data_IF_706886800015
#
_entry.id   IF_706886800015
#
_cell.length_a   1.000
_cell.length_b   1.000
_cell.length_c   1.000
_cell.angle_alpha   90.00
_cell.angle_beta   90.00
_cell.angle_gamma   90.00
#
_symmetry.space_group_name_H-M   'P 1'
#
loop_
_entity.id
_entity.type
_entity.pdbx_description
1 polymer ?
#
# COMPACT_ATOMS: atom_id res chain seq x y z
N UNK A 1 -8.77 -14.03 0.42
CA UNK A 1 -7.98 -13.26 1.80
C UNK A 1 -8.88 -12.14 1.45
N UNK A 2 -10.03 -11.61 2.83
CA UNK A 2 -11.01 -10.55 2.76
C UNK A 2 -10.32 -9.63 3.26
N UNK A 3 -9.96 -8.64 2.92
CA UNK A 3 -9.65 -7.02 3.63
C UNK A 3 -10.79 -6.26 4.62
N UNK A 4 -10.60 -5.62 5.27
CA UNK A 4 -10.91 -4.07 5.94
C UNK A 4 -10.11 -3.28 5.39
N UNK A 5 -10.58 -2.63 4.49
CA UNK A 5 -9.72 -1.55 4.51
C UNK A 5 -9.98 0.14 4.91
N UNK A 6 -9.06 0.58 5.70
CA UNK A 6 -9.11 1.55 6.36
C UNK A 6 -7.91 2.94 6.19
N UNK A 7 -9.26 3.77 4.88
CA UNK A 7 -8.21 5.17 4.35
C UNK A 7 -8.08 6.00 5.41
N UNK A 8 -6.78 6.59 5.69
CA UNK A 8 -6.25 7.58 6.78
C UNK A 8 -6.10 8.58 5.90
N UNK A 9 -6.74 10.18 6.33
CA UNK A 9 -6.27 11.05 5.91
C UNK A 9 -6.57 11.32 4.16
N UNK A 10 -6.79 12.48 3.11
CA UNK A 10 -6.95 12.06 1.96
C UNK A 10 -6.71 11.41 0.91
N UNK A 11 -5.24 11.41 1.13
CA UNK A 11 -4.65 10.35 0.10
C UNK A 11 -5.10 8.75 0.35
N UNK A 12 -5.47 8.60 1.52
CA UNK A 12 -6.24 6.83 2.02
C UNK A 12 -7.31 6.64 1.24
N UNK A 13 -8.02 7.97 1.86
CA UNK A 13 -9.55 7.85 1.48
C UNK A 13 -9.20 8.00 -0.12
N UNK A 14 -9.04 8.33 -0.88
CA UNK A 14 -9.22 8.15 -2.09
C UNK A 14 -8.15 6.96 -2.86
N UNK A 15 -7.60 6.05 -2.40
CA UNK A 15 -7.06 4.94 -2.37
C UNK A 15 -7.85 4.00 -2.49
N UNK A 16 -8.48 4.01 -0.57
CA UNK A 16 -9.47 2.69 -0.63
C UNK A 16 -10.71 3.07 -1.40
N UNK A 17 -11.39 4.46 -1.67
CA UNK A 17 -12.34 4.43 -2.26
C UNK A 17 -12.36 3.75 -4.33
N UNK A 18 -11.20 3.72 -4.76
CA UNK A 18 -10.69 3.16 -5.66
C UNK A 18 -10.30 1.83 -6.04
N UNK A 19 -10.16 1.40 -4.66
CA UNK A 19 -9.97 -0.17 -4.23
C UNK A 19 -11.37 -0.84 -4.21
N UNK A 20 -12.52 0.16 -3.46
CA UNK A 20 -14.14 -0.08 -3.77
C UNK A 20 -14.43 -0.18 -5.15
N UNK A 21 -14.08 0.50 -5.81
CA UNK A 21 -14.26 0.49 -7.44
C UNK A 21 -14.10 -0.88 -8.32
N UNK A 22 -12.82 -0.63 -7.95
CA UNK A 22 -12.05 -1.75 -8.64
C UNK A 22 -12.60 -2.79 -8.53
N UNK A 23 -12.72 -3.69 -6.98
CA UNK A 23 -13.37 -5.13 -6.73
C UNK A 23 -14.73 -4.99 -7.17
N UNK A 24 -15.65 -3.86 -7.07
CA UNK A 24 -16.83 -3.66 -8.02
C UNK A 24 -16.71 -4.29 -8.96
N UNK A 25 -16.11 -3.73 -10.23
CA UNK A 25 -15.83 -4.27 -11.60
C UNK A 25 -15.46 -5.59 -11.51
N UNK A 26 -14.70 -5.79 -11.05
CA UNK A 26 -13.82 -6.66 -11.38
C UNK A 26 -14.60 -7.99 -10.37
N UNK A 27 -15.76 -7.71 -9.82
CA UNK A 27 -16.41 -9.45 -9.29
C UNK A 27 -15.50 -9.79 -8.28
N UNK A 28 -14.89 -9.12 -7.61
CA UNK A 28 -13.39 -10.45 -6.55
C UNK A 28 -13.97 -10.61 -5.45
N UNK A 29 -14.91 -9.29 -4.66
CA UNK A 29 -15.30 -9.96 -3.20
C UNK A 29 -13.73 -9.77 -2.19
N UNK A 30 -13.28 -9.00 -2.43
CA UNK A 30 -11.70 -9.54 -1.86
C UNK A 30 -11.95 -8.17 -0.77
N UNK A 31 -13.01 -7.11 -0.77
CA UNK A 31 -13.04 -6.06 0.17
C UNK A 31 -13.97 -6.62 1.19
N UNK A 32 -14.13 -7.30 2.18
CA UNK A 32 -15.08 -7.39 3.47
C UNK A 32 -15.52 -6.00 3.40
N UNK A 33 -14.81 -4.89 4.18
CA UNK A 33 -15.53 -3.69 4.76
C UNK A 33 -14.73 -2.38 4.36
N UNK A 34 -14.91 -1.45 4.05
CA UNK A 34 -13.74 -0.10 4.07
C UNK A 34 -14.31 0.79 4.91
N UNK A 35 -13.49 1.27 4.78
CA UNK A 35 -13.54 2.99 6.11
C UNK A 35 -12.61 3.91 5.53
N UNK A 36 -13.38 5.46 5.38
CA UNK A 36 -12.16 6.50 5.15
C UNK A 36 -12.36 7.59 6.54
N UNK A 37 -11.23 7.68 6.70
CA UNK A 37 -11.07 8.82 8.38
C UNK A 37 -10.58 9.48 7.72
N UNK A 38 -10.96 11.11 8.04
CA UNK A 38 -10.34 11.87 7.58
C UNK A 38 -10.71 12.88 9.10
N UNK A 39 -9.85 14.27 9.13
CA UNK A 39 -10.02 15.40 9.72
C UNK A 39 -10.81 16.84 9.17
N UNK A 40 -10.29 16.64 7.69
CA UNK A 40 -11.31 17.66 6.39
C UNK A 40 -12.91 16.91 6.28
N UNK A 41 -13.80 17.45 6.33
CA UNK A 41 -15.33 17.29 5.67
C UNK A 41 -15.46 17.10 4.47
N UNK A 42 -14.54 18.00 3.53
CA UNK A 42 -15.11 18.23 1.87
C UNK A 42 -13.92 16.96 1.58
N UNK A 43 -13.22 16.19 1.80
CA UNK A 43 -12.63 15.04 1.21
C UNK A 43 -13.17 14.37 1.84
N UNK A 44 -13.80 13.74 2.67
CA UNK A 44 -14.52 12.72 2.40
C UNK A 44 -16.08 12.83 1.96
N UNK A 45 -16.40 14.07 1.60
CA UNK A 45 -17.41 14.83 0.52
C UNK A 45 -16.85 14.27 -1.01
N UNK A 46 -16.18 14.38 -1.00
CA UNK A 46 -15.24 13.94 -2.64
C UNK A 46 -15.30 12.44 -2.73
N UNK A 47 -15.44 11.85 -1.93
CA UNK A 47 -15.37 9.99 -2.21
C UNK A 47 -16.65 10.05 -2.78
N UNK A 48 -16.47 8.64 -4.04
CA UNK A 48 -17.65 8.00 -4.64
C UNK A 48 -17.80 7.20 -4.64
N UNK A 49 -16.86 5.85 -4.09
CA UNK A 49 -17.60 4.50 -4.33
C UNK A 49 -17.23 3.92 -2.96
N UNK A 50 -17.12 4.74 -1.56
CA UNK A 50 -16.98 4.56 -0.17
C UNK A 50 -18.48 4.83 0.44
N UNK A 51 -19.45 4.18 0.77
CA UNK A 51 -20.79 4.78 1.58
C UNK A 51 -20.76 5.81 2.06
N UNK A 52 -21.53 6.58 2.73
CA UNK A 52 -21.86 7.83 2.93
C UNK A 52 -21.50 7.54 4.95
N UNK A 53 -22.28 6.52 4.99
CA UNK A 53 -21.86 6.14 6.65
C UNK A 53 -20.55 5.32 6.92
N UNK A 54 -20.10 5.57 5.81
CA UNK A 54 -18.35 4.77 5.73
C UNK A 54 -17.35 6.09 5.80
N UNK A 55 -17.95 6.94 5.91
CA UNK A 55 -17.00 8.11 6.17
C UNK A 55 -16.94 8.31 7.54
N UNK A 56 -16.13 8.77 8.07
CA UNK A 56 -15.91 9.46 9.42
C UNK A 56 -14.80 10.12 9.58
N UNK A 57 -15.74 11.10 9.97
CA UNK A 57 -15.06 12.55 10.45
C UNK A 57 -15.17 12.75 11.99
N UNK A 58 -13.36 12.93 11.92
CA UNK A 58 -12.85 13.30 13.66
C UNK A 58 -12.49 14.16 13.57
N UNK A 59 -11.87 14.82 14.92
CA UNK A 59 -11.31 15.76 15.00
C UNK A 59 -12.13 17.47 15.38
N UNK A 60 -13.90 17.33 15.35
CA UNK A 60 -13.83 18.35 14.91
C UNK A 60 -14.38 19.25 16.32
N UNK A 61 -13.66 18.96 17.72
CA UNK A 61 -13.55 19.81 18.48
C UNK A 61 -11.72 20.41 18.15
N UNK A 62 -11.76 20.55 17.64
CA UNK A 62 -10.12 21.03 17.40
C UNK A 62 -9.96 21.37 15.74
N UNK A 63 -10.28 20.89 15.28
CA UNK A 63 -9.84 21.85 13.66
C UNK A 63 -11.74 22.01 12.77
N UNK A 64 -12.72 21.46 13.52
CA UNK A 64 -13.90 22.12 12.75
C UNK A 64 -14.07 21.54 11.82
N UNK A 65 -13.60 20.23 11.53
CA UNK A 65 -13.91 19.72 9.99
C UNK A 65 -12.94 20.60 9.06
N UNK A 66 -12.10 20.93 9.30
CA UNK A 66 -10.90 21.53 7.41
C UNK A 66 -10.07 21.15 8.03
N UNK A 67 -9.37 19.81 8.41
CA UNK A 67 -8.09 19.24 8.30
C UNK A 67 -7.39 19.63 9.14
N UNK A 68 -5.80 19.46 9.82
CA UNK A 68 -5.10 19.43 10.09
C UNK A 68 -3.83 19.90 9.40
N UNK A 69 -4.33 20.27 8.22
CA UNK A 69 -2.84 20.58 7.45
C UNK A 69 -1.93 19.34 7.27
N UNK A 70 -0.57 20.02 7.33
CA UNK A 70 0.46 19.29 7.61
C UNK A 70 1.24 18.75 8.89
N UNK A 71 0.22 19.20 9.80
CA UNK A 71 0.93 19.11 10.89
C UNK A 71 0.30 17.54 11.73
N UNK A 72 1.56 16.98 12.00
CA UNK A 72 1.50 15.30 12.17
C UNK A 72 1.04 14.91 13.44
N UNK A 73 1.54 15.73 14.35
CA UNK A 73 1.27 15.93 15.83
C UNK A 73 0.13 16.04 16.21
N UNK A 74 -0.74 17.24 15.80
CA UNK A 74 -1.96 17.68 15.87
C UNK A 74 -2.93 15.98 15.47
N UNK A 75 -2.48 15.26 14.05
CA UNK A 75 -3.12 14.17 13.84
C UNK A 75 -2.97 13.45 14.54
N UNK A 76 -1.75 13.02 14.62
CA UNK A 76 -1.71 11.78 16.21
C UNK A 76 -2.59 12.51 17.02
N UNK A 77 -2.76 13.36 17.67
CA UNK A 77 -3.21 13.59 18.79
C UNK A 77 -5.32 13.56 18.95
N UNK A 78 -5.01 14.08 17.59
CA UNK A 78 -6.77 13.68 17.37
C UNK A 78 -7.27 12.75 17.39
N UNK A 79 -6.25 11.72 16.76
CA UNK A 79 -6.71 10.42 16.48
C UNK A 79 -6.56 9.52 17.75
N UNK A 80 -5.87 9.58 19.01
CA UNK A 80 -5.55 9.46 20.01
C UNK A 80 -6.51 9.56 20.75
N UNK A 81 -7.25 10.67 20.57
CA UNK A 81 -8.47 11.40 21.78
C UNK A 81 -9.81 10.44 21.37
N UNK A 82 -9.55 10.68 19.65
CA UNK A 82 -10.96 9.59 19.16
C UNK A 82 -10.91 8.52 18.68
N UNK A 83 -9.68 7.16 19.41
CA UNK A 83 -9.55 6.42 19.28
C UNK A 83 -10.63 5.59 19.71
N UNK A 84 -11.80 5.55 20.38
CA UNK A 84 -12.63 5.02 21.03
C UNK A 84 -13.45 5.14 20.16
N UNK A 85 -13.77 6.31 19.33
CA UNK A 85 -15.22 6.75 17.79
C UNK A 85 -14.63 5.66 17.14
N UNK A 86 -13.34 6.11 16.65
CA UNK A 86 -12.93 5.34 15.56
C UNK A 86 -13.13 3.68 15.65
N UNK A 87 -12.91 3.02 16.39
CA UNK A 87 -13.18 1.70 17.22
C UNK A 87 -14.67 1.61 16.81
N UNK A 88 -15.37 2.22 17.52
CA UNK A 88 -16.56 1.88 17.58
C UNK A 88 -17.34 1.63 16.34
N UNK A 89 -16.91 2.88 15.21
CA UNK A 89 -16.89 2.41 13.67
C UNK A 89 -16.41 1.33 12.90
N UNK A 90 -15.25 0.80 13.60
CA UNK A 90 -14.45 -0.25 13.23
C UNK A 90 -15.85 -1.86 13.53
N UNK A 91 -15.98 -1.35 14.66
CA UNK A 91 -16.89 -2.66 15.17
C UNK A 91 -17.96 -2.74 14.80
N UNK A 92 -18.69 -1.77 14.54
CA UNK A 92 -19.84 -1.74 13.61
C UNK A 92 -20.28 -2.46 12.69
N UNK A 93 -19.05 -2.27 11.82
CA UNK A 93 -18.79 -2.79 10.42
C UNK A 93 -19.11 -4.69 10.61
N UNK A 94 -18.02 -4.75 11.67
CA UNK A 94 -17.83 -5.98 12.01
C UNK A 94 -16.79 -6.37 11.00
N UNK A 95 -16.14 -7.69 12.15
CA UNK A 95 -14.73 -8.25 11.97
C UNK A 95 -14.43 -9.34 11.49
N UNK A 96 -16.10 -10.48 11.70
CA UNK A 96 -15.89 -11.63 11.35
C UNK A 96 -15.62 -12.43 10.06
N UNK A 97 -15.50 -11.77 8.82
CA UNK A 97 -14.78 -12.41 7.76
C UNK A 97 -13.68 -11.14 7.07
N UNK A 98 -13.25 -10.89 7.79
CA UNK A 98 -11.68 -9.77 7.77
C UNK A 98 -10.37 -11.04 8.16
N UNK A 99 -9.93 -11.26 7.11
CA UNK A 99 -8.60 -11.95 7.10
C UNK A 99 -7.29 -10.95 8.02
N UNK A 100 -7.46 -9.57 7.17
CA UNK A 100 -6.36 -9.17 7.96
C UNK A 100 -6.95 -7.81 7.43
N UNK A 101 -6.48 -6.63 8.56
CA UNK A 101 -6.63 -4.73 7.97
C UNK A 101 -5.44 -4.21 7.24
N UNK A 102 -6.21 -3.20 6.36
CA UNK A 102 -4.88 -2.51 5.39
C UNK A 102 -5.33 -0.98 5.98
N UNK A 103 -4.38 -0.82 6.38
CA UNK A 103 -4.33 1.26 6.76
C UNK A 103 -3.42 1.46 5.95
N UNK A 104 -4.46 2.68 4.75
CA UNK A 104 -4.06 2.84 3.87
C UNK A 104 -3.52 4.52 3.96
N UNK A 105 -2.75 5.27 4.12
CA UNK A 105 -2.22 6.66 4.77
C UNK A 105 -1.08 7.33 3.47
N UNK A 106 -0.83 8.72 3.46
CA UNK A 106 0.00 9.24 3.32
C UNK A 106 1.00 9.64 4.63
N UNK A 107 1.73 9.45 4.10
CA UNK A 107 3.32 9.40 5.21
C UNK A 107 3.63 11.34 5.47
N UNK A 108 3.07 11.72 4.14
CA UNK A 108 3.98 13.13 4.37
C UNK A 108 2.88 14.35 4.94
N UNK A 109 1.35 14.04 5.06
CA UNK A 109 0.17 14.71 5.37
C UNK A 109 0.36 14.70 6.63
N UNK A 110 -0.27 15.37 7.53
CA UNK A 110 -0.87 15.65 8.91
C UNK A 110 -1.69 14.26 9.23
N UNK A 111 -3.00 14.61 8.85
CA UNK A 111 -4.19 13.33 9.20
C UNK A 111 -3.71 11.99 9.36
N UNK A 112 -3.54 11.50 8.01
CA UNK A 112 -2.79 10.33 7.74
C UNK A 112 -1.47 9.95 8.51
N UNK A 113 -0.61 10.70 8.24
CA UNK A 113 0.51 10.51 8.53
C UNK A 113 0.66 10.81 10.22
N UNK A 114 -0.15 11.39 11.13
CA UNK A 114 -0.42 11.18 12.56
C UNK A 114 -1.62 9.74 13.01
N UNK A 115 -2.24 10.30 12.29
CA UNK A 115 -3.29 9.19 12.45
C UNK A 115 -3.35 7.33 12.47
N UNK A 116 -2.60 7.19 11.52
CA UNK A 116 -2.32 5.91 10.81
C UNK A 116 -1.78 4.86 11.84
N UNK A 117 -0.47 5.38 12.52
CA UNK A 117 0.29 4.92 13.68
C UNK A 117 -0.48 4.64 14.40
N UNK A 118 -0.78 5.40 15.32
CA UNK A 118 -2.35 5.25 16.15
C UNK A 118 -3.14 4.26 16.21
N UNK A 119 -3.95 4.43 15.10
CA UNK A 119 -5.01 3.02 14.66
C UNK A 119 -3.95 1.97 14.34
N UNK A 120 -2.70 1.73 13.78
CA UNK A 120 -2.41 0.37 13.49
C UNK A 120 -1.97 0.08 15.05
N UNK A 121 -1.29 0.63 16.13
CA UNK A 121 -1.11 0.10 17.36
C UNK A 121 -2.25 -0.69 18.23
N UNK A 122 -3.62 0.24 17.80
CA UNK A 122 -4.76 0.16 18.14
C UNK A 122 -5.64 -1.58 17.66
N UNK A 123 -5.33 -1.84 16.94
CA UNK A 123 -6.00 -2.56 15.92
C UNK A 123 -5.14 -3.58 16.65
N UNK A 124 -3.83 -4.24 16.06
CA UNK A 124 -2.79 -5.10 16.64
C UNK A 124 -3.50 -5.13 18.27
N UNK A 125 -3.86 -4.38 19.25
CA UNK A 125 -4.07 -4.81 20.48
C UNK A 125 -5.50 -5.66 20.46
N UNK A 126 -6.58 -5.67 20.06
CA UNK A 126 -7.83 -5.61 19.89
C UNK A 126 -8.07 -7.07 18.75
N UNK A 127 -6.98 -7.09 17.81
CA UNK A 127 -7.56 -8.29 16.80
C UNK A 127 -6.04 -9.23 16.71
N UNK A 128 -6.71 -10.11 16.35
CA UNK A 128 -5.77 -11.30 16.16
C UNK A 128 -5.39 -11.11 14.62
N UNK A 129 -6.34 -10.45 13.83
CA UNK A 129 -6.04 -10.93 12.49
C UNK A 129 -5.28 -9.95 12.35
N UNK A 130 -3.90 -9.96 11.26
CA UNK A 130 -2.96 -9.01 10.50
C UNK A 130 -3.03 -7.69 10.75
N UNK A 131 -2.24 -6.68 10.87
CA UNK A 131 -2.63 -5.36 10.38
C UNK A 131 -1.66 -4.98 9.64
N UNK A 132 -1.99 -4.50 7.94
CA UNK A 132 -0.66 -4.36 7.54
C UNK A 132 -1.07 -2.67 7.10
N UNK A 133 0.33 -1.86 6.90
CA UNK A 133 -0.09 -0.20 6.51
C UNK A 133 0.63 -0.66 4.56
N UNK A 134 -0.48 0.65 4.62
CA UNK A 134 0.29 0.76 2.76
C UNK A 134 0.58 2.33 3.33
N UNK A 135 1.54 2.77 3.21
CA UNK A 135 2.20 4.09 3.09
C UNK A 135 2.66 4.55 1.76
N UNK A 136 2.24 6.14 1.74
CA UNK A 136 2.84 7.22 0.32
C UNK A 136 3.40 7.54 0.88
N UNK A 137 5.06 7.71 0.30
CA UNK A 137 6.23 8.89 0.81
C UNK A 137 6.27 9.39 -0.35
N UNK A 138 6.10 11.09 0.06
CA UNK A 138 5.47 12.43 -0.73
C UNK A 138 6.81 12.59 -1.87
N UNK A 139 6.61 13.35 -3.15
CA UNK A 139 7.18 13.73 -4.33
C UNK A 139 8.42 14.59 -3.36
N UNK A 140 9.65 14.75 -3.75
CA UNK A 140 10.91 15.74 -3.23
C UNK A 140 10.68 17.25 -3.12
N UNK A 141 9.53 17.40 -4.42
CA UNK A 141 8.58 18.96 -4.47
C UNK A 141 7.93 18.74 -4.16
N UNK A 142 7.40 18.37 -2.62
CA UNK A 142 6.07 19.14 -2.09
C UNK A 142 6.77 19.19 -1.23
N UNK A 143 8.07 19.37 -0.48
CA UNK A 143 9.15 20.36 0.56
C UNK A 143 9.17 19.48 1.71
N UNK A 144 10.33 20.08 2.59
CA UNK A 144 10.77 19.64 3.11
C UNK A 144 10.22 18.99 4.55
N UNK A 145 8.73 19.77 5.00
CA UNK A 145 7.97 19.76 5.86
C UNK A 145 7.56 17.91 5.72
N UNK A 146 6.91 17.94 4.49
CA UNK A 146 6.44 16.62 3.86
C UNK A 146 7.40 15.50 4.15
N UNK A 147 8.61 15.70 3.80
CA UNK A 147 9.49 14.50 3.94
C UNK A 147 9.33 14.48 5.33
N UNK A 148 9.61 15.08 6.01
CA UNK A 148 9.95 15.42 7.70
C UNK A 148 8.74 14.23 8.42
N UNK A 149 7.80 14.92 7.71
CA UNK A 149 6.18 14.00 8.47
C UNK A 149 6.50 12.84 8.21
N UNK A 150 6.74 12.25 6.68
CA UNK A 150 7.16 11.13 6.18
C UNK A 150 7.90 10.20 6.97
N UNK A 151 9.22 10.92 7.29
CA UNK A 151 10.31 10.27 8.03
C UNK A 151 9.47 9.85 9.37
N UNK A 152 9.25 10.71 9.88
CA UNK A 152 8.43 10.49 11.57
C UNK A 152 7.70 9.65 11.44
N UNK A 153 6.38 9.67 10.72
CA UNK A 153 5.57 8.73 10.79
C UNK A 153 6.38 6.99 10.04
N UNK A 154 7.00 7.19 9.35
CA UNK A 154 7.59 5.64 8.65
C UNK A 154 7.93 5.01 9.74
N UNK A 155 8.84 5.89 10.59
CA UNK A 155 9.74 5.13 11.67
C UNK A 155 8.93 4.17 13.17
N UNK A 156 7.59 5.24 13.08
CA UNK A 156 6.56 4.71 14.21
C UNK A 156 5.49 3.87 13.39
N UNK A 157 5.03 4.05 11.70
CA UNK A 157 4.09 3.02 10.90
C UNK A 157 4.91 1.71 11.55
N UNK A 158 6.29 1.24 11.15
CA UNK A 158 6.55 0.47 10.61
C UNK A 158 6.83 -0.62 11.56
N UNK A 159 6.65 -0.12 13.12
CA UNK A 159 6.82 -0.66 14.28
C UNK A 159 5.25 -1.23 14.94
N UNK A 160 4.31 -0.60 14.22
CA UNK A 160 2.75 -0.45 14.85
C UNK A 160 2.10 -1.31 13.96
N UNK A 161 2.68 -1.86 12.24
CA UNK A 161 1.94 -2.79 11.33
C UNK A 161 3.16 -4.05 11.76
N UNK A 162 2.49 -4.87 11.00
CA UNK A 162 2.73 -6.86 10.95
C UNK A 162 3.53 -6.55 9.58
N UNK A 163 2.95 -5.74 8.59
CA UNK A 163 3.88 -5.26 7.55
C UNK A 163 3.92 -3.93 6.85
N UNK A 164 4.37 -3.32 5.86
CA UNK A 164 4.50 -1.94 5.64
C UNK A 164 4.88 -2.06 4.63
N UNK A 165 4.10 -1.67 3.33
CA UNK A 165 4.09 -2.13 1.89
C UNK A 165 4.49 -0.44 1.69
N UNK A 166 5.25 0.24 0.80
CA UNK A 166 5.33 1.42 1.00
C UNK A 166 5.67 1.70 -1.37
N UNK A 167 4.92 2.72 -1.50
CA UNK A 167 4.45 3.80 -2.30
C UNK A 167 5.42 4.83 -2.41
N UNK A 168 6.00 5.22 -3.25
CA UNK A 168 6.76 6.41 -3.49
C UNK A 168 6.47 7.26 -4.60
N UNK A 169 5.56 8.76 -4.49
CA UNK A 169 5.22 9.02 -5.48
C UNK A 169 6.07 9.80 -6.44
N UNK A 170 7.39 10.50 -5.94
CA UNK A 170 8.35 10.88 -6.65
C UNK A 170 8.76 9.75 -7.71
N UNK A 171 8.58 8.44 -7.55
CA UNK A 171 9.36 7.32 -8.65
C UNK A 171 7.96 7.51 -10.07
N UNK A 172 6.86 7.82 -9.31
CA UNK A 172 5.58 7.48 -10.39
C UNK A 172 4.97 9.03 -10.85
N UNK A 173 5.29 10.40 -10.88
CA UNK A 173 5.51 11.37 -11.60
C UNK A 173 5.91 11.13 -12.89
N UNK A 174 5.38 11.44 -13.97
CA UNK A 174 5.21 12.29 -15.28
C UNK A 174 5.58 13.52 -15.43
N UNK A 175 6.97 13.90 -15.79
CA UNK A 175 6.80 15.37 -16.81
C UNK A 175 5.88 15.89 -17.50
N UNK A 176 4.92 17.16 -16.97
CA UNK A 176 4.13 17.85 -18.33
C UNK A 176 2.75 17.20 -17.35
N UNK A 177 2.33 16.69 -16.14
CA UNK A 177 0.83 16.16 -16.30
C UNK A 177 0.67 17.23 -14.78
N UNK A 178 -0.58 17.46 -15.11
CA UNK A 178 -1.21 18.15 -13.62
C UNK A 178 -1.41 17.00 -12.57
N UNK A 179 -1.40 18.30 -11.36
CA UNK A 179 -1.18 17.13 -9.95
C UNK A 179 -2.25 16.59 -9.79
N UNK A 180 -3.40 16.95 -10.12
CA UNK A 180 -4.83 15.30 -9.90
C UNK A 180 -4.60 14.64 -10.80
N UNK A 181 -3.83 14.52 -12.29
CA UNK A 181 -3.82 13.45 -13.15
C UNK A 181 -3.06 12.71 -12.40
N UNK A 182 -1.80 13.44 -12.05
CA UNK A 182 -0.22 12.57 -11.75
C UNK A 182 -0.74 12.08 -10.22
N UNK A 183 -1.71 12.15 -9.48
CA UNK A 183 -2.44 11.34 -8.62
C UNK A 183 -3.04 10.33 -8.87
N UNK A 184 -4.45 10.69 -10.04
CA UNK A 184 -5.34 9.47 -10.55
C UNK A 184 -4.37 8.33 -11.02
N UNK A 185 -3.47 8.69 -11.62
CA UNK A 185 -2.39 7.58 -12.56
C UNK A 185 -1.74 6.95 -11.19
N UNK A 186 -1.20 7.57 -10.64
CA UNK A 186 -0.43 7.39 -9.29
C UNK A 186 -1.48 5.99 -8.38
N UNK A 187 -2.88 6.29 -7.98
CA UNK A 187 -3.67 5.46 -7.43
C UNK A 187 -4.40 4.63 -8.46
N UNK A 188 -4.63 4.60 -9.69
CA UNK A 188 -5.07 3.99 -10.79
C UNK A 188 -3.31 2.39 -10.56
N UNK A 189 -1.92 2.89 -10.63
CA UNK A 189 -0.94 2.10 -10.21
C UNK A 189 -0.81 1.36 -9.01
N UNK A 190 -1.16 1.38 -7.98
CA UNK A 190 -1.41 1.39 -6.79
C UNK A 190 -2.54 -0.02 -6.73
N UNK A 191 -3.74 0.44 -7.05
CA UNK A 191 -4.82 -0.78 -7.23
C UNK A 191 -4.54 -1.53 -7.81
N UNK A 192 -3.87 -1.02 -9.29
CA UNK A 192 -3.71 -2.72 -10.35
C UNK A 192 -2.85 -3.06 -9.64
N UNK A 193 -1.65 -2.88 -8.62
CA UNK A 193 -0.61 -4.14 -8.04
C UNK A 193 -0.99 -4.83 -7.19
N UNK A 194 -1.82 -4.22 -5.91
CA UNK A 194 -2.70 -4.17 -4.85
C UNK A 194 -3.58 -5.06 -4.85
N UNK A 195 -4.52 -4.77 -5.93
CA UNK A 195 -5.90 -5.52 -6.35
C UNK A 195 -5.59 -6.82 -7.08
N UNK A 196 -4.54 -7.14 -7.67
CA UNK A 196 -4.12 -8.11 -8.01
C UNK A 196 -4.10 -8.99 -6.82
N UNK A 197 -3.14 -8.59 -6.02
CA UNK A 197 -2.31 -9.01 -4.65
C UNK A 197 -3.19 -9.62 -3.88
N UNK A 198 -4.31 -8.59 -3.65
CA UNK A 198 -5.60 -9.16 -2.58
C UNK A 198 -6.26 -10.00 -2.97
N UNK A 199 -6.75 -9.88 -3.93
CA UNK A 199 -7.42 -10.37 -5.10
C UNK A 199 -7.11 -12.33 -5.28
N UNK A 200 -5.82 -12.38 -5.11
CA UNK A 200 -5.47 -13.46 -5.35
C UNK A 200 -5.49 -14.76 -4.17
N UNK A 201 -6.17 -14.11 -3.03
CA UNK A 201 -6.50 -15.20 -1.58
C UNK A 201 -7.80 -15.73 -1.74
N UNK A 202 -8.27 -14.81 -2.56
CA UNK A 202 -10.09 -15.59 -2.37
C UNK A 202 -10.07 -16.92 -3.08
N UNK A 203 -10.75 -17.91 -2.81
CA UNK A 203 -11.51 -19.02 -3.29
C UNK A 203 -12.23 -18.80 -4.03
N UNK A 204 -12.57 -18.38 -5.15
CA UNK A 204 -13.76 -18.91 -5.57
C UNK A 204 -14.25 -20.07 -5.67
N UNK A 205 -15.57 -20.26 -5.09
CA UNK A 205 -16.35 -21.81 -5.22
C UNK A 205 -16.72 -22.50 -6.06
N UNK A 206 -15.88 -22.12 -7.50
CA UNK A 206 -16.13 -22.94 -8.81
C UNK A 206 -14.65 -23.23 -9.10
N UNK A 207 -14.74 -24.73 -8.61
CA UNK A 207 -14.38 -26.14 -9.32
C UNK A 207 -12.81 -25.97 -10.37
N UNK A 208 -12.23 -25.00 -9.98
CA UNK A 208 -10.96 -25.06 -10.89
C UNK A 208 -9.75 -25.79 -10.06
N UNK A 209 -10.00 -27.38 -10.68
CA UNK A 209 -8.97 -28.42 -10.30
C UNK A 209 -7.85 -28.03 -11.30
N UNK A 210 -7.15 -27.97 -11.25
CA UNK A 210 -6.12 -27.98 -11.96
C UNK A 210 -4.56 -27.32 -11.92
N UNK A 211 -4.62 -25.89 -10.57
CA UNK A 211 -3.88 -25.18 -11.00
C UNK A 211 -3.82 -24.34 -9.67
N UNK A 212 -2.40 -24.09 -8.77
CA UNK A 212 -2.08 -23.84 -7.61
C UNK A 212 -2.24 -22.71 -7.64
N UNK A 213 -3.40 -22.11 -7.14
CA UNK A 213 -4.17 -21.15 -6.59
C UNK A 213 -3.52 -20.06 -5.11
N UNK A 214 -3.45 -18.96 -5.21
CA UNK A 214 -3.00 -18.81 -4.11
C UNK A 214 -3.46 -18.54 -3.13
N UNK A 215 -3.11 -19.35 -1.94
CA UNK A 215 -4.09 -19.38 -0.79
C UNK A 215 -4.01 -17.45 0.01
N UNK A 216 -4.78 -17.37 0.90
CA UNK A 216 -4.19 -16.27 1.83
C UNK A 216 -3.13 -16.19 2.98
N UNK A 217 -3.17 -17.65 2.80
CA UNK A 217 -1.99 -18.11 4.08
C UNK A 217 -0.35 -17.76 3.17
N UNK A 218 -0.24 -18.06 1.85
CA UNK A 218 1.09 -17.42 1.08
C UNK A 218 1.03 -16.25 1.28
N UNK A 219 0.33 -15.42 0.81
CA UNK A 219 0.30 -14.08 1.28
C UNK A 219 0.84 -13.88 2.59
N UNK A 220 0.20 -14.15 3.73
CA UNK A 220 0.48 -13.04 5.38
C UNK A 220 1.67 -14.37 6.00
N UNK A 221 1.85 -15.45 5.25
CA UNK A 221 3.00 -16.20 5.30
C UNK A 221 4.72 -15.30 4.78
N UNK A 222 4.13 -14.81 3.43
CA UNK A 222 5.13 -13.77 3.37
C UNK A 222 5.66 -12.71 3.82
N UNK A 223 4.68 -12.34 4.05
CA UNK A 223 4.34 -10.89 4.79
C UNK A 223 5.12 -11.02 6.63
N UNK A 224 4.51 -12.29 6.74
CA UNK A 224 5.52 -12.99 8.30
C UNK A 224 6.67 -12.36 8.90
N UNK A 225 7.02 -11.74 9.57
CA UNK A 225 9.15 -11.15 9.98
C UNK A 225 8.83 -10.03 10.06
N UNK A 226 7.33 -8.93 9.55
CA UNK A 226 7.81 -7.37 9.84
C UNK A 226 7.83 -6.60 8.74
N UNK A 227 9.00 -5.47 8.76
CA UNK A 227 9.59 -4.52 7.83
C UNK A 227 8.95 -4.43 6.83
N UNK A 228 9.48 -4.24 5.90
CA UNK A 228 9.05 -3.28 4.56
C UNK A 228 8.65 -4.25 3.50
N UNK A 229 7.25 -4.38 2.32
CA UNK A 229 7.22 -4.74 1.75
C UNK A 229 7.46 -3.93 0.55
N UNK A 230 7.82 -4.40 -0.84
CA UNK A 230 7.85 -3.31 -2.15
C UNK A 230 7.13 -4.83 -3.38
N UNK A 231 6.32 -3.89 -4.23
CA UNK A 231 5.75 -4.87 -4.89
C UNK A 231 6.31 -5.09 -6.69
N UNK A 232 6.76 -5.86 -7.52
CA UNK A 232 7.24 -5.69 -8.78
C UNK A 232 5.65 -6.34 -9.70
N UNK A 233 5.56 -4.98 -11.02
CA UNK A 233 4.69 -5.92 -11.87
C UNK A 233 4.65 -5.73 -13.25
N UNK A 234 4.18 -7.09 -13.54
CA UNK A 234 4.29 -6.67 -15.31
C UNK A 234 2.86 -7.36 -15.58
N UNK A 235 2.04 -6.57 -17.07
CA UNK A 235 1.70 -7.64 -17.71
C UNK A 235 1.58 -6.95 -19.00
N UNK A 236 0.59 -8.32 -20.13
CA UNK A 236 0.72 -8.21 -21.09
C UNK A 236 -0.79 -8.15 -21.83
N UNK A 237 -1.40 -8.08 -23.16
CA UNK A 237 -2.22 -8.26 -23.91
C UNK A 237 -1.98 -9.42 -23.98
N UNK A 238 -3.11 -10.57 -24.34
CA UNK A 238 -3.07 -11.82 -25.03
C UNK A 238 -4.10 -12.28 -25.80
N UNK A 239 -3.48 -12.37 -26.99
CA UNK A 239 -4.81 -12.57 -28.04
C UNK A 239 -5.42 -13.84 -27.63
N UNK A 240 -6.94 -13.73 -27.39
CA UNK A 240 -7.79 -14.68 -27.69
C UNK A 240 -7.58 -15.72 -29.17
N UNK A 241 -6.77 -16.92 -29.11
CA UNK A 241 -7.41 -17.86 -29.98
C UNK A 241 -8.68 -18.36 -30.25
N UNK A 242 -9.81 -17.58 -30.26
CA UNK A 242 -11.18 -18.20 -31.49
C UNK A 242 -11.70 -19.28 -31.20
N UNK A 243 -11.55 -20.28 -30.33
CA UNK A 243 -11.64 -21.59 -30.70
C UNK A 243 -12.62 -22.00 -31.50
N UNK A 244 -12.43 -22.04 -32.89
CA UNK A 244 -12.93 -22.43 -33.86
C UNK A 244 -13.24 -23.67 -34.06
N UNK A 245 -14.21 -24.81 -34.17
CA UNK A 245 -14.75 -26.11 -34.04
C UNK A 245 -13.78 -26.38 -34.52
N UNK A 246 -13.36 -26.47 -36.26
CA UNK A 246 -11.79 -27.07 -36.47
C UNK A 246 -10.65 -27.21 -35.54
N UNK A 247 -10.00 -26.45 -34.91
CA UNK A 247 -8.94 -26.73 -33.85
C UNK A 247 -9.06 -28.04 -33.12
N UNK A 248 -10.29 -28.85 -32.85
CA UNK A 248 -10.10 -30.37 -32.12
C UNK A 248 -9.48 -31.51 -32.69
N UNK A 249 -9.45 -31.31 -34.19
CA UNK A 249 -8.80 -32.34 -34.94
C UNK A 249 -7.51 -32.88 -34.47
N UNK A 250 -6.15 -31.44 -34.30
CA UNK A 250 -4.77 -31.53 -33.96
C UNK A 250 -4.11 -31.32 -32.54
N UNK A 251 -5.11 -31.91 -31.85
CA UNK A 251 -5.02 -31.51 -30.48
C UNK A 251 -3.03 -31.69 -29.63
N UNK A 252 -2.44 -33.33 -30.43
CA UNK A 252 -1.71 -33.76 -29.70
C UNK A 252 0.27 -32.56 -30.23
N UNK A 253 0.47 -31.80 -31.19
CA UNK A 253 1.35 -31.34 -31.53
C UNK A 253 1.55 -29.84 -31.37
N UNK A 254 0.22 -29.42 -31.16
CA UNK A 254 -0.60 -28.06 -30.50
C UNK A 254 0.10 -27.68 -29.50
N UNK A 255 -0.47 -28.75 -28.10
CA UNK A 255 -0.33 -28.50 -27.39
C UNK A 255 0.97 -28.22 -26.33
N UNK A 256 2.02 -28.91 -26.79
CA UNK A 256 3.34 -28.41 -26.90
C UNK A 256 4.26 -26.98 -26.54
N UNK A 257 3.56 -26.65 -28.25
CA UNK A 257 3.77 -25.08 -28.67
C UNK A 257 3.41 -24.29 -28.31
N UNK A 258 2.04 -24.09 -27.55
CA UNK A 258 1.67 -23.28 -26.61
C UNK A 258 2.00 -23.27 -25.37
N UNK A 259 2.44 -24.51 -24.54
CA UNK A 259 3.41 -24.13 -23.38
C UNK A 259 4.41 -23.74 -23.34
N UNK A 260 5.71 -23.89 -24.56
CA UNK A 260 6.72 -22.78 -24.62
C UNK A 260 6.62 -21.70 -24.60
N UNK A 261 5.37 -21.24 -25.62
CA UNK A 261 4.77 -19.81 -25.51
C UNK A 261 4.96 -19.16 -24.34
N UNK A 262 3.56 -19.90 -23.24
CA UNK A 262 3.20 -19.63 -22.35
C UNK A 262 4.48 -19.33 -21.49
N UNK A 263 5.24 -20.49 -20.80
CA UNK A 263 6.70 -19.97 -20.68
C UNK A 263 7.27 -19.45 -20.69
N UNK A 264 7.68 -18.94 -21.79
CA UNK A 264 8.71 -17.83 -21.90
C UNK A 264 8.09 -16.61 -22.16
N UNK A 265 6.54 -16.07 -21.62
CA UNK A 265 5.56 -15.29 -21.62
C UNK A 265 5.97 -14.78 -20.22
N UNK A 266 5.59 -15.88 -19.53
CA UNK A 266 5.48 -15.84 -17.68
C UNK A 266 6.89 -15.26 -17.62
N UNK A 267 7.99 -15.83 -17.94
CA UNK A 267 9.67 -15.41 -17.68
C UNK A 267 9.80 -14.19 -18.17
N UNK A 268 8.97 -13.44 -19.25
CA UNK A 268 8.97 -12.26 -19.72
C UNK A 268 8.88 -11.92 -18.87
N UNK A 269 7.26 -11.54 -18.41
CA UNK A 269 6.64 -10.83 -17.53
C UNK A 269 7.30 -11.32 -16.13
N UNK A 270 7.80 -11.99 -15.51
CA UNK A 270 8.68 -11.83 -13.93
C UNK A 270 9.65 -11.27 -13.73
N UNK A 271 10.68 -11.09 -15.33
CA UNK A 271 12.13 -10.60 -15.53
C UNK A 271 11.81 -8.85 -15.33
N UNK A 272 10.25 -8.52 -16.41
CA UNK A 272 9.71 -7.19 -16.34
C UNK A 272 9.63 -6.47 -14.79
N UNK A 273 8.27 -7.52 -14.06
CA UNK A 273 8.08 -7.25 -12.62
C UNK A 273 9.41 -6.57 -11.78
N UNK A 274 10.19 -7.90 -11.73
CA UNK A 274 11.81 -7.75 -10.63
C UNK A 274 12.24 -6.72 -11.08
N UNK A 275 13.01 -6.06 -12.66
CA UNK A 275 13.25 -5.52 -12.85
C UNK A 275 13.27 -3.99 -13.41
N UNK A 276 11.61 -4.30 -13.64
CA UNK A 276 11.05 -2.83 -14.38
C UNK A 276 10.62 -1.46 -12.70
N UNK A 277 9.94 -0.93 -12.83
CA UNK A 277 9.59 0.13 -11.43
C UNK A 277 8.44 -0.62 -10.37
N UNK A 278 9.31 -0.57 -9.49
CA UNK A 278 8.45 -1.12 -8.32
C UNK A 278 7.86 0.14 -7.41
N UNK A 279 6.99 -0.29 -6.49
CA UNK A 279 6.42 0.49 -6.05
C UNK A 279 7.38 1.89 -5.16
N UNK A 280 8.42 0.75 -4.39
CA UNK A 280 9.79 2.07 -4.20
C UNK A 280 11.03 1.03 -4.65
N UNK A 281 11.61 2.19 -5.26
CA UNK A 281 12.96 1.70 -6.10
C UNK A 281 13.90 0.92 -4.29
N UNK A 282 14.77 -0.22 -4.28
CA UNK A 282 15.10 -0.95 -3.44
C UNK A 282 16.02 -1.35 -3.57
N UNK A 283 17.28 -2.12 -3.09
CA UNK A 283 17.93 -3.79 -3.50
C UNK A 283 17.37 -4.82 -3.02
N UNK A 284 16.80 -5.53 -4.51
CA UNK A 284 16.02 -6.26 -4.22
C UNK A 284 16.57 -7.80 -3.43
N UNK A 285 17.72 -7.63 -3.70
CA UNK A 285 18.83 -8.85 -2.95
C UNK A 285 18.32 -8.84 -1.59
N UNK A 286 18.14 -7.69 -0.77
CA UNK A 286 17.67 -7.42 0.66
C UNK A 286 16.75 -8.36 1.29
N UNK A 287 15.76 -8.79 0.48
CA UNK A 287 14.16 -9.20 0.27
C UNK A 287 14.62 -10.55 0.96
N UNK A 288 14.16 -11.02 2.13
CA UNK A 288 14.12 -11.90 2.87
C UNK A 288 13.30 -13.31 2.58
N UNK A 289 11.92 -12.56 2.12
CA UNK A 289 10.57 -13.68 1.44
C UNK A 289 10.23 -13.28 0.07
N UNK A 290 9.77 -13.97 -0.89
CA UNK A 290 9.16 -13.38 -1.81
C UNK A 290 7.68 -14.21 -2.42
N UNK A 291 6.98 -13.70 -3.06
CA UNK A 291 5.69 -14.30 -3.76
C UNK A 291 5.47 -13.91 -4.85
N UNK A 292 5.66 -15.16 -5.99
CA UNK A 292 4.85 -15.20 -7.04
C UNK A 292 4.02 -15.20 -7.79
N UNK A 293 3.06 -14.13 -7.62
CA UNK A 293 1.43 -14.19 -8.24
C UNK A 293 1.09 -13.84 -9.58
N UNK A 294 0.62 -15.38 -10.86
CA UNK A 294 0.23 -15.29 -11.45
C UNK A 294 -1.09 -14.60 -12.12
N UNK A 295 -1.68 -13.96 -12.54
CA UNK A 295 -3.43 -13.57 -13.05
C UNK A 295 -3.11 -14.08 -14.78
N UNK A 296 -4.26 -14.36 -15.08
CA UNK A 296 -4.58 -14.74 -16.26
C UNK A 296 -5.70 -15.43 -16.70
N UNK A 297 -6.02 -15.89 -17.49
CA UNK A 297 -6.61 -16.98 -17.96
C UNK A 297 -6.29 -18.44 -17.82
N UNK A 298 -6.71 -19.65 -17.55
CA UNK A 298 -6.09 -20.33 -17.21
C UNK A 298 -5.15 -21.26 -18.54
N UNK A 299 -5.50 -20.86 -19.61
CA UNK A 299 -4.73 -21.72 -20.65
C UNK A 299 -3.07 -20.87 -20.67
N UNK A 300 -3.40 -19.82 -20.36
CA UNK A 300 -1.95 -18.80 -20.20
C UNK A 300 -0.89 -19.05 -19.11
N UNK A 301 -1.78 -19.68 -18.02
CA UNK A 301 -1.37 -20.34 -17.13
C UNK A 301 -0.65 -21.46 -16.75
N UNK A 302 0.77 -21.66 -16.33
CA UNK A 302 1.33 -23.05 -16.44
C UNK A 302 1.98 -23.06 -14.99
N UNK A 303 2.41 -24.42 -14.64
CA UNK A 303 2.80 -24.98 -14.02
C UNK A 303 4.68 -24.78 -13.54
N UNK A 304 5.48 -25.07 -15.17
CA UNK A 304 6.69 -25.03 -15.50
C UNK A 304 7.08 -23.54 -15.41
N UNK A 305 6.13 -22.38 -16.09
CA UNK A 305 6.39 -21.31 -15.98
C UNK A 305 6.39 -20.53 -14.74
N UNK A 306 5.57 -20.92 -13.69
CA UNK A 306 5.53 -21.12 -11.98
C UNK A 306 6.96 -21.46 -11.44
N UNK A 307 7.27 -22.78 -11.53
CA UNK A 307 8.35 -23.24 -10.80
C UNK A 307 9.72 -22.63 -11.55
N UNK A 308 9.83 -22.34 -12.65
CA UNK A 308 11.23 -21.55 -13.26
C UNK A 308 11.10 -20.01 -12.80
N UNK A 309 9.97 -19.30 -12.40
CA UNK A 309 9.66 -17.48 -12.33
C UNK A 309 10.46 -18.10 -10.32
N UNK A 310 9.49 -19.04 -9.49
CA UNK A 310 10.58 -19.02 -8.24
C UNK A 310 11.80 -19.51 -8.26
N UNK A 311 12.26 -20.07 -9.21
CA UNK A 311 13.88 -20.37 -8.88
C UNK A 311 14.91 -18.74 -9.42
N UNK A 312 14.14 -18.25 -10.58
CA UNK A 312 14.79 -17.21 -10.59
C UNK A 312 14.53 -16.16 -9.62
N UNK A 313 13.56 -15.60 -9.08
CA UNK A 313 13.53 -15.03 -7.80
C UNK A 313 14.31 -15.44 -6.96
N UNK A 314 14.42 -16.63 -6.57
CA UNK A 314 15.54 -17.36 -5.54
C UNK A 314 16.75 -17.13 -5.72
N UNK A 315 17.14 -17.04 -7.26
CA UNK A 315 18.39 -16.83 -7.29
C UNK A 315 18.77 -15.08 -7.32
N UNK A 316 18.14 -14.41 -7.32
CA UNK A 316 17.77 -12.84 -6.96
C UNK A 316 17.81 -12.16 -5.44
N UNK A 317 17.45 -12.91 -4.68
CA UNK A 317 17.28 -12.32 -3.29
C UNK A 317 18.31 -13.40 -2.39
N UNK A 318 18.75 -12.56 -1.47
CA UNK A 318 19.21 -13.27 -0.08
C UNK A 318 18.59 -14.39 0.87
N UNK A 319 17.32 -13.65 0.52
CA UNK A 319 16.29 -15.03 1.24
C UNK A 319 16.17 -16.16 0.85
N UNK A 320 15.67 -17.13 1.45
CA UNK A 320 15.03 -18.36 0.98
C UNK A 320 13.71 -19.16 0.61
N UNK A 321 13.06 -17.94 1.04
CA UNK A 321 11.29 -18.54 0.75
C UNK A 321 11.18 -17.77 -0.20
N UNK A 322 11.06 -18.65 -1.34
CA UNK A 322 10.25 -18.13 -2.39
C UNK A 322 8.48 -19.33 -2.95
N UNK A 323 7.42 -18.56 -2.39
CA UNK A 323 6.33 -18.67 -2.55
C UNK A 323 5.77 -18.56 -3.69
N UNK A 324 4.57 -19.26 -4.31
CA UNK A 324 4.58 -18.86 -5.93
C UNK A 324 2.92 -19.18 -5.93
N UNK A 325 2.16 -18.92 -7.16
CA UNK A 325 0.58 -19.52 -7.00
C UNK A 325 0.31 -18.34 -8.16
N UNK A 326 -0.78 -19.26 -8.74
CA UNK A 326 -1.69 -18.45 -9.75
C UNK A 326 -3.22 -18.12 -9.59
N UNK A 327 -3.46 -16.82 -10.10
CA UNK A 327 -4.88 -17.11 -10.03
C UNK A 327 -5.71 -16.85 -11.02
N UNK A 328 -6.46 -17.60 -11.55
CA UNK A 328 -7.20 -18.21 -12.38
C UNK A 328 -8.01 -16.96 -12.84
N UNK A 329 -8.02 -16.05 -13.86
CA UNK A 329 -9.37 -15.06 -14.15
C UNK A 329 -9.55 -15.65 -15.78
N UNK A 330 -11.07 -16.56 -15.78
CA UNK A 330 -11.81 -16.93 -16.93
C UNK A 330 -11.86 -15.49 -17.69
N UNK A 331 -11.60 -16.05 -18.87
CA UNK A 331 -11.87 -14.80 -20.11
C UNK A 331 -11.13 -13.55 -19.86
N UNK A 332 -10.08 -13.67 -19.24
CA UNK A 332 -9.07 -12.24 -19.04
C UNK A 332 -8.19 -12.53 -20.26
N UNK A 333 -8.64 -10.93 -21.01
CA UNK A 333 -6.89 -10.87 -22.47
C UNK A 333 -5.82 -10.60 -21.46
N UNK A 334 -5.69 -10.52 -20.84
CA UNK A 334 -4.42 -10.24 -20.08
C UNK A 334 -3.55 -11.02 -19.28
N UNK A 335 -2.52 -11.37 -19.19
CA UNK A 335 -1.56 -11.96 -18.15
C UNK A 335 -1.06 -10.94 -17.65
N UNK A 336 -0.85 -11.10 -16.22
CA UNK A 336 -0.15 -10.17 -15.27
C UNK A 336 0.99 -11.01 -14.11
N UNK A 337 1.88 -10.63 -13.75
CA UNK A 337 2.69 -10.72 -12.81
C UNK A 337 3.31 -9.91 -11.55
N UNK A 338 2.75 -10.66 -10.68
CA UNK A 338 2.67 -9.55 -9.28
C UNK A 338 4.10 -10.46 -8.40
N UNK A 339 5.07 -9.69 -8.43
CA UNK A 339 6.45 -10.41 -7.13
C UNK A 339 6.42 -9.17 -6.57
N UNK A 340 5.84 -9.86 -5.05
CA UNK A 340 5.76 -9.02 -4.04
C UNK A 340 7.09 -9.41 -3.11
N UNK A 341 7.91 -9.02 -2.51
CA UNK A 341 8.79 -8.65 -2.31
C UNK A 341 8.65 -8.23 -0.41
N UNK A 342 9.21 -9.18 0.53
CA UNK A 342 8.80 -8.77 1.68
C UNK A 342 10.40 -8.91 2.07
N UNK A 343 10.38 -8.21 3.54
CA UNK A 343 11.44 -8.02 4.99
C UNK A 343 12.74 -7.12 3.95
N UNK A 344 12.87 -6.20 3.39
CA UNK A 344 13.34 -5.66 2.24
C UNK A 344 14.18 -4.02 3.38
N UNK A 345 15.60 -4.60 3.55
CA UNK A 345 16.31 -3.71 4.18
C UNK A 345 17.19 -3.09 3.67
N UNK A 346 17.11 -2.38 2.50
CA UNK A 346 18.17 -1.75 1.27
C UNK A 346 16.90 -0.47 0.77
N UNK A 347 16.23 0.34 1.23
CA UNK A 347 15.49 1.39 0.17
C UNK A 347 16.24 2.68 0.84
N UNK A 348 17.40 3.30 -0.34
CA UNK A 348 17.48 4.59 -0.15
C UNK A 348 16.86 5.82 -0.05
N UNK A 349 15.45 5.54 -0.59
CA UNK A 349 14.46 6.73 -0.23
C UNK A 349 14.35 6.73 1.30
N UNK A 350 14.10 5.98 1.60
CA UNK A 350 13.46 5.82 3.32
C UNK A 350 15.22 6.20 3.90
N UNK A 351 16.57 6.28 3.93
CA UNK A 351 17.75 6.65 4.12
C UNK A 351 18.10 7.82 3.93
N UNK A 352 17.19 8.65 2.72
CA UNK A 352 16.91 9.66 2.77
C UNK A 352 16.15 10.36 3.40
N UNK A 353 14.85 10.06 4.01
CA UNK A 353 14.02 10.51 4.52
C UNK A 353 14.39 10.62 6.01
N UNK A 354 15.35 9.52 5.92
CA UNK A 354 15.60 9.68 8.08
C UNK A 354 16.98 10.57 8.02
N UNK A 355 17.52 10.79 7.16
CA UNK A 355 18.62 12.26 6.99
C UNK A 355 18.52 13.66 7.33
N UNK A 356 17.17 13.86 6.46
CA UNK A 356 16.37 14.93 6.18
C UNK A 356 15.75 14.99 7.81
N UNK A 357 15.04 14.23 7.98
CA UNK A 357 14.51 14.18 9.60
C UNK A 357 15.44 14.30 10.69
N UNK A 358 16.82 13.51 10.53
CA UNK A 358 17.90 13.99 12.04
C UNK A 358 18.47 15.73 11.44
N UNK A 359 18.83 15.80 10.19
CA UNK A 359 19.10 17.81 9.96
C UNK A 359 17.96 18.45 10.47
N UNK A 360 16.45 18.33 9.98
CA UNK A 360 15.72 19.06 10.95
C UNK A 360 15.46 19.37 12.44
N UNK A 361 15.43 17.66 13.20
CA UNK A 361 15.68 18.07 14.77
C UNK A 361 16.64 18.66 14.98
N UNK A 362 17.91 18.48 14.52
CA UNK A 362 19.07 19.16 14.76
C UNK A 362 19.24 21.15 14.42
N UNK A 363 18.16 21.21 13.60
CA UNK A 363 18.06 22.82 13.18
C UNK A 363 17.18 23.19 13.93
N UNK A 364 15.79 22.51 14.33
CA UNK A 364 14.88 22.81 15.40
C UNK A 364 15.29 23.28 16.77
N UNK A 365 16.40 22.23 17.32
CA UNK A 365 16.89 22.80 18.53
C UNK A 365 17.75 23.51 18.41
N UNK A 366 18.57 23.72 17.38
CA UNK A 366 18.97 25.30 17.19
C UNK A 366 18.61 26.32 17.39
N UNK A 367 17.13 26.76 16.44
CA UNK A 367 16.62 27.68 16.29
C UNK A 367 15.72 28.17 17.89
N UNK A 368 14.89 26.88 18.65
CA UNK A 368 14.82 26.99 19.51
C UNK A 368 15.58 27.82 20.61
N UNK A 369 17.04 27.21 20.63
CA UNK A 369 17.78 27.91 21.17
C UNK A 369 17.96 29.15 21.22
N UNK A 370 18.37 29.63 20.30
CA UNK A 370 18.46 31.08 19.57
C UNK A 370 17.32 31.89 19.96
N UNK A 371 15.88 31.32 19.67
CA UNK A 371 14.65 32.01 19.91
C UNK A 371 14.56 32.14 21.56
N UNK A 372 14.77 31.39 22.36
CA UNK A 372 14.82 31.35 24.09
C UNK A 372 15.43 32.62 24.34
N UNK A 373 16.95 32.45 22.98
CA UNK A 373 17.99 33.95 24.12
C UNK A 373 17.45 35.37 23.41
N UNK A 374 16.93 35.42 22.29
CA UNK A 374 16.37 36.57 22.03
C UNK A 374 15.15 37.20 22.48
N UNK A 375 14.20 36.25 23.16
CA UNK A 375 13.04 36.37 23.94
C UNK A 375 13.51 36.77 25.50
N UNK A 376 14.33 36.27 26.09
CA UNK A 376 15.12 36.74 26.93
C UNK A 376 15.55 37.77 27.04
N UNK A 377 16.16 38.42 25.76
CA UNK A 377 16.64 39.94 25.89
C UNK A 377 16.10 40.72 25.66
N UNK A 378 14.35 40.31 24.84
CA UNK A 378 13.32 41.51 24.42
C UNK A 378 12.79 41.71 26.43
N UNK A 379 12.71 40.52 26.91
CA UNK A 379 12.13 40.70 27.99
C UNK A 379 13.12 41.20 29.25
N UNK A 380 14.28 41.35 29.21
CA UNK A 380 15.29 41.90 30.07
C UNK A 380 15.16 43.49 29.91
N UNK A 381 14.15 43.89 30.93
CA UNK A 381 13.84 45.56 31.08
C UNK A 381 14.67 45.84 32.18
N UNK A 382 15.87 45.53 32.76
CA UNK A 382 16.70 46.05 33.91
C UNK A 382 16.17 46.10 35.07
N UNK A 383 15.12 45.47 35.56
CA UNK A 383 13.56 45.77 36.13
C UNK A 383 13.09 47.31 36.32
N UNK A 384 13.45 47.67 35.00
CA UNK A 384 12.87 49.33 35.19
C UNK A 384 10.99 49.13 34.79
N UNK A 385 10.41 48.03 34.46
CA UNK A 385 8.99 47.97 33.74
C UNK A 385 8.62 46.57 34.37
N UNK A 386 7.79 46.52 34.99
CA UNK A 386 6.89 45.24 35.87
C UNK A 386 5.94 44.61 35.05
N UNK A 387 5.75 43.48 34.70
CA UNK A 387 4.49 43.31 33.90
C UNK A 387 3.43 43.55 34.34
N UNK A 388 2.28 43.47 33.61
CA UNK A 388 0.72 43.98 34.31
C UNK A 388 0.13 42.73 35.22
N UNK A 389 0.54 42.01 35.13
CA UNK A 389 0.34 40.54 36.44
C UNK A 389 1.14 39.87 36.73
#
# INVERSE_FOLDING_TARGET
>A
MKFFLIGFGQAGGKVVDLFVEYDKRTGQNSIARSLAINTAKSDLMGLKNIPMEDRLLVGQSIVKGHGVGADNETGAKIATDEIYTIQSAIDKRGTHQVDGFLIVAGLGGGTGSGGAPVLARRLKTLYNEPVYGLGFLPAREEGGLYSLNAARSFMTLVKEVDNLFLFDNDLWKKEGETLEDAYNHMNDEIVRRFGVLISAGERTKRGDVGQLVVDASEIINTLKGGGISVIGYASEEVQSHSRGFLAKLFRRRKATINTLDATTRIMSLVRRAVMGRLTVQCDIRTAEKALVLMAGAPDELNKKGMDKAKVFVEDLIDGTEVRGGDYPIPGSKHVAVVVLLSGISDIPRIKELQRIAIEAQDNIEGLVAKSGKKYDELMDTDDSLKPLF
#
